data_IF_602768041784
#
_entry.id   IF_602768041784
#
_cell.length_a   1.000
_cell.length_b   1.000
_cell.length_c   1.000
_cell.angle_alpha   90.00
_cell.angle_beta   90.00
_cell.angle_gamma   90.00
#
_symmetry.space_group_name_H-M   'P 1'
#
loop_
_entity.id
_entity.type
_entity.pdbx_description
1 polymer ?
#
# COMPACT_ATOMS: atom_id res chain seq x y z
N UNK A 1 38.80 -8.98 -38.18
CA UNK A 1 39.20 -7.83 -37.04
C UNK A 1 37.94 -7.10 -36.84
N UNK A 2 37.20 -8.39 -36.41
CA UNK A 2 35.94 -7.75 -35.88
C UNK A 2 35.79 -6.72 -34.71
N UNK A 3 35.56 -5.34 -34.38
CA UNK A 3 35.31 -4.53 -33.35
C UNK A 3 34.16 -4.78 -33.16
N UNK A 4 34.02 -5.37 -32.00
CA UNK A 4 32.59 -5.39 -31.06
C UNK A 4 33.06 -3.80 -30.15
N UNK A 5 31.84 -2.86 -30.56
CA UNK A 5 31.12 -2.01 -30.20
C UNK A 5 30.76 -2.57 -29.02
N UNK A 6 31.37 -2.54 -27.67
CA UNK A 6 30.73 -2.09 -26.57
C UNK A 6 29.94 -0.84 -26.19
N UNK A 7 28.68 -1.08 -26.56
CA UNK A 7 27.60 0.25 -26.40
C UNK A 7 28.21 0.45 -24.81
N UNK A 8 28.44 1.32 -24.07
CA UNK A 8 28.63 1.40 -22.48
C UNK A 8 27.59 1.83 -22.53
N UNK A 9 26.46 1.75 -22.10
CA UNK A 9 25.25 2.54 -21.09
C UNK A 9 26.35 2.57 -19.87
N UNK A 10 25.61 4.18 -20.06
CA UNK A 10 25.75 4.64 -18.52
C UNK A 10 25.07 3.76 -17.28
N UNK A 11 24.85 3.86 -16.39
CA UNK A 11 24.53 3.59 -15.22
C UNK A 11 23.31 3.49 -15.12
N UNK A 12 22.06 2.67 -14.90
CA UNK A 12 20.72 2.82 -14.59
C UNK A 12 20.17 3.67 -14.23
N UNK A 13 19.29 4.67 -14.33
CA UNK A 13 19.01 5.78 -13.70
C UNK A 13 17.51 5.26 -13.12
N UNK A 14 17.17 5.32 -11.35
CA UNK A 14 16.01 5.11 -11.55
C UNK A 14 15.36 6.23 -10.15
N UNK A 15 14.18 6.46 -10.42
CA UNK A 15 13.48 7.45 -10.15
C UNK A 15 12.74 6.51 -8.63
N UNK A 16 12.81 7.42 -7.44
CA UNK A 16 12.36 6.84 -6.10
C UNK A 16 11.38 7.55 -6.18
N UNK A 17 9.67 7.28 -6.31
CA UNK A 17 8.96 8.61 -6.22
C UNK A 17 8.58 8.49 -4.65
N UNK A 18 8.52 10.23 -4.83
CA UNK A 18 8.09 10.63 -3.41
C UNK A 18 7.21 12.14 -3.39
N UNK A 19 6.86 12.81 -2.44
CA UNK A 19 6.10 13.77 -2.48
C UNK A 19 6.39 14.94 -1.99
N UNK A 20 6.50 16.03 -1.96
CA UNK A 20 7.05 17.44 -1.32
C UNK A 20 7.26 17.28 0.03
N UNK A 21 5.91 16.51 0.61
CA UNK A 21 6.46 16.55 2.21
C UNK A 21 7.73 15.43 2.89
N UNK A 22 7.82 14.79 1.59
CA UNK A 22 9.16 14.01 1.75
C UNK A 22 10.06 14.19 0.38
N UNK A 23 10.76 15.06 0.45
CA UNK A 23 11.21 15.25 -0.51
C UNK A 23 12.72 14.63 -0.81
N UNK A 24 12.84 13.77 0.52
CA UNK A 24 14.40 13.12 0.82
C UNK A 24 13.86 11.72 0.43
N UNK A 25 12.20 11.47 0.35
CA UNK A 25 12.16 9.81 0.63
C UNK A 25 11.99 9.62 2.40
N UNK A 26 10.88 8.71 2.53
CA UNK A 26 10.73 8.18 3.90
C UNK A 26 12.19 7.55 4.34
N UNK A 27 12.45 7.58 5.71
CA UNK A 27 14.04 6.96 6.28
C UNK A 27 13.76 5.56 5.67
N UNK A 28 12.63 4.38 5.90
CA UNK A 28 13.17 2.99 5.96
C UNK A 28 13.22 2.93 4.35
N UNK A 29 12.66 3.69 3.39
CA UNK A 29 12.92 3.82 1.90
C UNK A 29 14.55 4.16 1.55
N UNK A 30 15.08 5.42 2.67
CA UNK A 30 16.29 5.18 2.37
C UNK A 30 17.33 4.67 2.14
N UNK A 31 17.06 3.33 3.42
CA UNK A 31 18.29 2.21 3.32
C UNK A 31 18.17 1.51 2.03
N UNK A 32 17.51 1.87 1.09
CA UNK A 32 17.61 0.94 -0.04
C UNK A 32 19.01 1.28 -1.18
N UNK A 33 18.97 2.50 -0.83
CA UNK A 33 20.01 3.69 -1.80
C UNK A 33 21.31 2.98 -2.08
N UNK A 34 22.00 2.38 -0.54
CA UNK A 34 23.36 1.98 -0.35
C UNK A 34 23.46 0.75 -1.31
N UNK A 35 22.75 -0.42 -1.32
CA UNK A 35 22.65 -1.38 -1.91
C UNK A 35 22.55 -0.77 -3.35
N UNK A 36 21.79 -0.44 -3.81
CA UNK A 36 20.98 -0.01 -5.23
C UNK A 36 22.67 0.90 -5.87
N UNK A 37 23.18 1.53 -5.30
CA UNK A 37 24.59 2.17 -5.60
C UNK A 37 25.55 0.92 -5.78
N UNK A 38 25.83 0.22 -5.22
CA UNK A 38 26.39 -1.11 -4.87
C UNK A 38 26.31 -2.02 -6.31
N UNK A 39 25.19 -1.95 -6.72
CA UNK A 39 24.47 -2.93 -8.13
C UNK A 39 24.93 -2.02 -9.52
N UNK A 40 25.58 -0.66 -9.11
CA UNK A 40 25.82 0.21 -10.21
C UNK A 40 24.57 0.90 -10.67
N UNK A 41 23.53 1.28 -10.07
CA UNK A 41 22.18 1.63 -9.90
C UNK A 41 22.18 3.07 -9.67
N UNK A 42 22.24 4.14 -10.08
CA UNK A 42 21.70 5.67 -9.81
C UNK A 42 20.41 6.09 -9.68
N UNK A 43 20.00 5.94 -8.49
CA UNK A 43 18.89 5.93 -7.76
C UNK A 43 18.41 7.37 -7.31
N UNK A 44 17.37 8.32 -7.54
CA UNK A 44 17.24 9.19 -6.63
C UNK A 44 16.03 9.68 -6.29
N UNK A 45 15.55 10.45 -5.84
CA UNK A 45 14.53 10.68 -5.00
C UNK A 45 13.75 11.58 -6.27
N UNK A 46 12.59 11.68 -5.89
CA UNK A 46 11.37 12.26 -7.12
C UNK A 46 10.34 12.69 -6.58
N UNK A 47 10.01 13.87 -6.78
CA UNK A 47 8.60 14.65 -6.58
C UNK A 47 7.57 14.32 -7.61
N UNK A 48 6.61 13.42 -7.38
CA UNK A 48 6.01 12.81 -8.42
C UNK A 48 5.07 14.04 -9.32
N UNK A 49 4.46 14.83 -8.66
CA UNK A 49 3.77 16.16 -9.00
C UNK A 49 4.63 17.66 -9.60
N UNK A 50 6.56 17.12 -9.93
CA UNK A 50 6.96 18.41 -10.17
C UNK A 50 7.04 18.09 -11.96
N UNK A 51 6.85 19.52 -12.03
CA UNK A 51 6.67 19.58 -13.79
C UNK A 51 7.85 19.92 -14.40
N UNK A 52 9.20 20.16 -13.79
CA UNK A 52 10.49 20.09 -13.95
C UNK A 52 10.89 18.66 -14.52
N UNK A 53 10.49 17.29 -13.86
CA UNK A 53 11.02 16.13 -14.18
C UNK A 53 10.68 15.44 -15.85
N UNK A 54 11.87 15.19 -16.27
CA UNK A 54 11.49 14.24 -17.58
C UNK A 54 11.41 12.87 -16.97
N UNK A 55 10.51 11.91 -16.95
CA UNK A 55 9.89 10.89 -16.75
C UNK A 55 10.23 9.74 -17.43
N UNK A 56 10.42 10.41 -18.96
CA UNK A 56 11.34 9.43 -20.02
C UNK A 56 12.42 9.44 -19.66
N UNK A 57 13.11 9.66 -19.12
CA UNK A 57 14.88 9.79 -18.85
C UNK A 57 15.12 8.93 -17.72
N UNK A 58 14.44 8.19 -17.31
CA UNK A 58 14.39 7.57 -16.06
C UNK A 58 14.71 5.46 -16.45
N UNK A 59 14.87 4.85 -16.41
CA UNK A 59 15.12 3.42 -16.97
C UNK A 59 14.55 2.69 -15.79
N UNK A 60 13.86 3.14 -14.43
CA UNK A 60 13.01 2.87 -13.85
C UNK A 60 12.63 3.74 -12.86
N UNK A 61 10.84 3.74 -12.66
CA UNK A 61 10.39 4.86 -11.72
C UNK A 61 9.71 3.77 -10.91
N UNK A 62 9.71 3.97 -9.64
CA UNK A 62 9.31 3.07 -8.59
C UNK A 62 8.64 3.90 -7.67
N UNK A 63 7.66 3.74 -7.13
CA UNK A 63 6.52 4.64 -6.06
C UNK A 63 7.16 4.45 -4.83
N UNK A 64 7.31 5.19 -4.10
CA UNK A 64 7.92 4.68 -2.46
C UNK A 64 7.15 5.85 -1.69
N UNK A 65 7.18 7.01 -1.52
CA UNK A 65 6.33 7.72 -0.87
C UNK A 65 5.62 8.91 -0.86
N UNK A 66 4.58 8.41 -1.67
CA UNK A 66 4.01 9.52 -2.85
C UNK A 66 2.56 10.19 -1.49
N UNK A 67 2.80 9.86 -0.58
CA UNK A 67 1.27 9.68 0.23
C UNK A 67 0.44 10.75 0.59
N UNK A 68 0.88 12.09 -0.54
CA UNK A 68 0.19 12.91 -0.56
C UNK A 68 -1.21 12.75 -1.57
N UNK A 69 -0.90 12.01 -2.61
CA UNK A 69 -2.06 11.66 -3.44
C UNK A 69 -3.31 11.27 -3.23
N UNK A 70 -3.41 10.76 -1.71
CA UNK A 70 -4.97 10.46 -1.03
C UNK A 70 -6.07 11.85 -1.77
N UNK A 71 -5.75 12.76 -1.36
CA UNK A 71 -6.81 13.98 -2.13
C UNK A 71 -6.94 14.03 -3.96
N UNK A 72 -6.12 13.79 -4.24
CA UNK A 72 -5.30 14.47 -5.57
C UNK A 72 -5.28 12.90 -6.24
N UNK A 73 -6.50 11.83 -6.25
CA UNK A 73 -6.12 10.56 -6.48
C UNK A 73 -6.05 10.55 -8.22
N UNK A 74 -6.94 11.36 -8.74
CA UNK A 74 -7.10 11.25 -10.46
C UNK A 74 -6.32 12.33 -10.96
N UNK A 75 -5.58 13.07 -10.92
CA UNK A 75 -4.14 13.61 -10.56
C UNK A 75 -3.05 13.14 -10.88
N UNK A 76 -3.14 11.93 -9.42
CA UNK A 76 -1.97 10.76 -9.16
C UNK A 76 -2.37 9.85 -10.89
N UNK A 77 -3.24 9.12 -10.97
CA UNK A 77 -3.64 7.89 -11.78
C UNK A 77 -3.21 9.02 -13.17
N UNK A 78 -3.72 10.07 -13.49
CA UNK A 78 -3.71 10.84 -14.93
C UNK A 78 -2.06 10.65 -14.97
N UNK A 79 -1.25 11.18 -13.74
CA UNK A 79 0.39 11.48 -13.72
C UNK A 79 0.76 9.68 -13.90
N UNK A 80 0.49 8.62 -13.44
CA UNK A 80 1.02 7.40 -13.45
C UNK A 80 0.67 6.48 -15.05
N UNK A 81 -0.46 7.44 -15.43
CA UNK A 81 -0.62 6.66 -16.80
C UNK A 81 0.23 7.51 -17.71
N UNK A 82 1.30 8.57 -17.56
CA UNK A 82 2.25 9.52 -18.58
C UNK A 82 3.73 8.81 -18.86
N UNK A 83 4.12 8.04 -17.07
CA UNK A 83 5.13 7.05 -17.07
C UNK A 83 5.34 6.11 -17.78
N UNK A 84 6.41 6.29 -18.95
CA UNK A 84 6.37 5.05 -19.20
C UNK A 84 7.28 3.79 -18.97
N UNK A 85 7.82 3.78 -17.95
CA UNK A 85 8.84 2.91 -17.25
C UNK A 85 8.45 2.92 -15.79
N UNK A 86 7.15 3.46 -15.42
CA UNK A 86 6.37 2.98 -13.86
C UNK A 86 6.28 1.75 -13.96
N UNK A 87 6.71 1.14 -12.32
CA UNK A 87 6.23 -0.21 -11.74
C UNK A 87 5.61 0.26 -9.90
N UNK A 88 4.50 -0.15 -9.82
CA UNK A 88 4.05 -1.20 -10.26
C UNK A 88 3.09 -0.61 -11.25
N UNK A 89 2.37 -1.28 -12.24
CA UNK A 89 2.32 -0.09 -13.53
C UNK A 89 0.94 0.58 -13.28
N UNK A 90 0.89 1.45 -14.13
CA UNK A 90 -0.20 2.81 -13.90
C UNK A 90 -1.58 1.70 -13.65
N UNK A 91 -2.36 0.71 -14.52
CA UNK A 91 -3.55 0.46 -14.36
C UNK A 91 -3.44 -0.61 -13.01
N UNK A 92 -2.44 -0.93 -12.73
CA UNK A 92 -2.22 -2.05 -11.59
C UNK A 92 -2.46 -0.52 -9.69
N UNK A 93 -2.19 0.66 -10.20
CA UNK A 93 -2.34 1.60 -9.19
C UNK A 93 -3.26 2.23 -9.54
N UNK A 94 -4.20 2.68 -10.96
CA UNK A 94 -5.70 3.06 -10.49
C UNK A 94 -6.56 2.26 -10.06
N UNK A 95 -6.34 0.75 -9.95
CA UNK A 95 -7.19 -0.70 -8.78
C UNK A 95 -7.08 -0.62 -7.87
N UNK A 96 -5.67 -0.13 -7.08
CA UNK A 96 -4.85 -1.05 -6.07
C UNK A 96 -5.19 1.04 -5.42
N UNK A 97 -5.50 1.95 -5.70
CA UNK A 97 -5.67 2.84 -4.89
C UNK A 97 -7.06 3.63 -4.31
N UNK A 98 -8.05 2.45 -4.72
CA UNK A 98 -9.47 2.62 -4.37
C UNK A 98 -9.96 1.03 -4.06
N UNK A 99 -10.07 1.36 -2.68
CA UNK A 99 -10.20 -0.19 -1.62
C UNK A 99 -11.44 -0.79 -1.94
N UNK A 100 -12.15 -0.29 -2.75
CA UNK A 100 -12.98 -1.18 -4.18
C UNK A 100 -12.76 -2.92 -4.50
N UNK A 101 -10.97 -2.35 -4.74
CA UNK A 101 -10.63 -3.77 -5.36
C UNK A 101 -10.91 -5.28 -4.24
N UNK A 102 -10.98 -4.82 -2.90
CA UNK A 102 -11.66 -5.39 -1.44
C UNK A 102 -12.95 -6.58 -1.76
N UNK A 103 -13.67 -5.91 -2.32
CA UNK A 103 -15.26 -6.60 -2.79
C UNK A 103 -14.63 -7.89 -4.28
N UNK A 104 -13.80 -7.27 -5.10
CA UNK A 104 -13.81 -8.13 -6.37
C UNK A 104 -12.69 -9.04 -5.62
N UNK A 105 -11.38 -9.04 -4.56
CA UNK A 105 -11.21 -10.07 -3.87
C UNK A 105 -11.87 -10.61 -3.05
N UNK A 106 -12.72 -10.49 -2.34
CA UNK A 106 -14.08 -11.05 -1.47
C UNK A 106 -14.56 -12.09 -2.94
N UNK A 107 -15.15 -11.57 -3.29
CA UNK A 107 -15.94 -11.98 -4.87
C UNK A 107 -14.80 -13.31 -5.57
N UNK A 108 -13.44 -13.05 -5.13
CA UNK A 108 -13.36 -14.07 -5.45
C UNK A 108 -12.34 -15.50 -4.71
N UNK A 109 -13.23 -15.06 -3.48
CA UNK A 109 -13.00 -15.89 -2.21
C UNK A 109 -11.71 -15.69 -1.29
N UNK A 110 -11.38 -14.72 -1.32
CA UNK A 110 -10.02 -14.26 -0.57
C UNK A 110 -10.97 -13.78 1.12
N UNK A 111 -10.52 -14.14 1.81
CA UNK A 111 -11.41 -14.49 3.19
C UNK A 111 -10.95 -12.70 3.33
N UNK A 112 -12.03 -11.40 3.51
CA UNK A 112 -11.46 -10.16 3.40
C UNK A 112 -12.09 -9.52 4.64
N UNK A 113 -12.12 -8.92 5.02
CA UNK A 113 -13.63 -8.30 6.31
C UNK A 113 -14.98 -7.68 5.50
N UNK A 114 -15.54 -8.27 6.45
CA UNK A 114 -17.00 -7.59 5.44
C UNK A 114 -17.31 -6.26 5.32
N UNK A 115 -17.10 -5.58 4.37
CA UNK A 115 -17.33 -4.34 4.23
C UNK A 115 -18.87 -3.96 3.71
N UNK A 116 -19.04 -2.48 4.35
CA UNK A 116 -20.75 -1.74 3.86
C UNK A 116 -19.82 -0.61 3.17
N UNK A 117 -20.58 -0.63 2.06
CA UNK A 117 -19.83 -0.16 1.19
C UNK A 117 -21.07 1.83 0.97
N UNK A 118 -20.73 2.83 1.38
CA UNK A 118 -21.50 4.13 1.25
C UNK A 118 -21.18 5.23 0.27
N UNK A 119 -21.86 4.77 -0.75
CA UNK A 119 -22.12 5.70 -1.90
C UNK A 119 -22.22 7.29 -1.59
N UNK A 120 -21.39 8.37 -1.56
CA UNK A 120 -22.03 9.84 -1.53
C UNK A 120 -23.45 9.93 -1.78
N UNK A 121 -24.17 10.90 -0.70
CA UNK A 121 -25.25 11.37 -0.85
C UNK A 121 -26.64 10.11 -0.81
N UNK A 122 -26.04 8.57 0.06
CA UNK A 122 -26.79 7.68 0.45
C UNK A 122 -26.94 8.26 2.03
N UNK A 123 -28.16 8.02 2.35
CA UNK A 123 -29.27 7.72 3.53
C UNK A 123 -28.27 7.16 4.30
N UNK A 124 -27.54 6.64 4.83
CA UNK A 124 -26.86 5.98 5.62
C UNK A 124 -27.10 6.03 7.00
N UNK A 125 -26.77 4.92 7.77
CA UNK A 125 -27.32 5.03 9.61
C UNK A 125 -26.66 4.49 10.01
N UNK A 126 -26.57 4.31 11.64
CA UNK A 126 -25.45 2.87 11.82
C UNK A 126 -26.62 1.79 12.15
N UNK A 127 -25.99 0.52 12.26
CA UNK A 127 -26.37 -0.94 11.96
C UNK A 127 -26.65 -0.53 13.68
N UNK A 128 -27.98 -1.42 13.46
CA UNK A 128 -28.52 -1.83 14.96
C UNK A 128 -28.13 -2.20 16.07
N UNK A 129 -27.37 -3.41 15.21
CA UNK A 129 -26.15 -4.51 15.72
C UNK A 129 -25.11 -3.47 16.50
N UNK A 130 -24.91 -4.29 18.06
CA UNK A 130 -24.16 -3.18 18.93
C UNK A 130 -22.78 -4.30 18.66
N UNK A 131 -21.91 -3.23 18.53
CA UNK A 131 -20.18 -3.78 18.65
C UNK A 131 -19.04 -2.65 17.88
N UNK A 132 -17.90 -2.60 17.89
CA UNK A 132 -17.06 -1.62 17.41
C UNK A 132 -16.65 -1.89 15.24
N UNK A 133 -16.90 -0.91 15.06
CA UNK A 133 -17.00 -0.50 13.75
C UNK A 133 -15.58 0.51 13.16
N UNK A 134 -15.07 0.37 12.50
CA UNK A 134 -14.19 1.15 11.20
C UNK A 134 -14.86 1.61 10.46
N UNK A 135 -14.64 3.18 10.37
CA UNK A 135 -15.19 3.73 9.46
C UNK A 135 -14.06 4.38 8.72
N UNK A 136 -13.87 4.48 7.17
CA UNK A 136 -12.54 5.10 6.77
C UNK A 136 -13.00 5.49 4.94
N UNK A 137 -12.48 6.44 4.28
CA UNK A 137 -12.99 6.50 2.89
C UNK A 137 -11.85 5.16 2.17
N UNK A 138 -12.56 5.48 0.88
CA UNK A 138 -12.25 4.06 0.11
C UNK A 138 -10.99 4.27 -0.58
N UNK A 139 -10.63 5.54 -0.71
CA UNK A 139 -9.15 6.53 -1.22
C UNK A 139 -8.35 7.24 -0.05
N UNK A 140 -7.51 6.67 0.64
CA UNK A 140 -7.01 7.43 2.08
C UNK A 140 -5.60 6.41 1.98
N UNK A 141 -4.48 7.05 2.61
CA UNK A 141 -3.08 6.93 2.99
C UNK A 141 -3.18 6.93 4.23
N UNK A 142 -1.91 6.26 4.95
CA UNK A 142 -1.69 6.32 6.45
C UNK A 142 -2.83 6.64 7.65
N UNK A 143 -3.73 5.71 6.96
CA UNK A 143 -5.32 5.79 7.79
C UNK A 143 -6.24 7.54 8.25
N UNK A 144 -5.70 8.26 7.15
CA UNK A 144 -6.42 9.48 7.52
C UNK A 144 -7.79 9.39 7.33
N UNK A 145 -8.75 10.17 8.12
CA UNK A 145 -10.15 10.31 8.00
C UNK A 145 -10.78 8.62 8.47
N UNK A 146 -9.71 7.97 9.29
CA UNK A 146 -10.31 6.73 9.76
C UNK A 146 -10.36 6.87 11.42
N UNK A 147 -11.66 5.97 11.54
CA UNK A 147 -12.27 6.21 13.14
C UNK A 147 -12.78 4.84 13.60
N UNK A 148 -12.42 4.47 14.68
CA UNK A 148 -13.07 2.98 15.37
C UNK A 148 -14.26 3.77 16.23
N UNK A 149 -15.35 3.18 16.61
CA UNK A 149 -16.31 3.27 17.00
C UNK A 149 -17.18 2.20 17.70
N UNK A 150 -17.45 2.84 18.82
CA UNK A 150 -18.48 1.70 19.78
C UNK A 150 -19.74 2.16 19.48
N UNK A 151 -20.72 1.15 18.52
CA UNK A 151 -21.43 1.41 18.69
C UNK A 151 -22.71 1.36 19.49
N UNK A 152 -22.16 0.62 20.68
CA UNK A 152 -23.14 0.40 21.92
C UNK A 152 -23.31 1.45 22.24
N UNK A 153 -22.33 2.58 22.66
CA UNK A 153 -22.34 4.38 22.64
C UNK A 153 -22.75 5.02 22.25
N UNK A 154 -24.19 5.78 22.57
CA UNK A 154 -24.64 6.51 21.83
C UNK A 154 -24.41 8.00 21.03
N UNK A 155 -22.85 8.49 21.92
CA UNK A 155 -22.38 9.37 21.64
C UNK A 155 -21.33 8.90 20.35
N UNK A 156 -21.03 7.60 20.11
CA UNK A 156 -20.16 7.12 19.09
C UNK A 156 -20.93 6.86 18.16
N UNK A 157 -22.04 6.67 17.92
CA UNK A 157 -23.57 6.26 17.26
C UNK A 157 -23.13 7.43 16.43
N UNK A 158 -23.65 8.69 17.11
CA UNK A 158 -23.66 10.15 16.50
C UNK A 158 -22.40 10.46 15.57
N UNK A 159 -21.37 10.01 16.10
CA UNK A 159 -20.20 10.33 15.63
C UNK A 159 -19.56 9.67 14.68
N UNK A 160 -20.48 8.44 14.48
CA UNK A 160 -19.75 7.67 13.35
C UNK A 160 -20.85 8.03 12.19
N UNK A 161 -22.12 8.43 12.48
CA UNK A 161 -22.91 9.46 11.55
C UNK A 161 -22.40 10.33 10.43
N UNK A 162 -22.15 11.37 12.25
CA UNK A 162 -21.48 12.11 11.23
C UNK A 162 -20.20 12.29 10.65
N UNK A 163 -19.50 11.68 10.85
CA UNK A 163 -18.21 11.01 9.88
C UNK A 163 -18.63 10.52 8.98
N UNK A 164 -19.32 9.70 8.39
CA UNK A 164 -20.32 9.28 7.17
C UNK A 164 -20.44 10.69 6.70
N UNK A 165 -21.31 11.35 7.17
CA UNK A 165 -21.89 12.63 6.46
C UNK A 165 -21.11 13.50 5.97
N UNK A 166 -19.92 13.60 6.82
CA UNK A 166 -18.45 14.47 6.22
C UNK A 166 -18.03 13.95 4.99
N UNK A 167 -17.80 12.72 4.29
CA UNK A 167 -16.84 12.10 3.75
C UNK A 167 -18.00 12.15 2.38
N UNK A 168 -19.29 11.55 2.70
CA UNK A 168 -20.17 11.90 2.05
C UNK A 168 -20.27 13.16 1.43
N UNK A 169 -20.42 14.57 2.03
CA UNK A 169 -20.21 15.68 1.72
C UNK A 169 -19.28 15.93 0.64
N UNK A 170 -18.25 15.49 0.99
CA UNK A 170 -16.58 15.87 0.29
C UNK A 170 -16.73 14.85 -1.16
N UNK A 171 -17.76 14.31 -1.20
CA UNK A 171 -17.46 13.13 -2.53
C UNK A 171 -17.09 11.84 -2.47
N UNK A 172 -16.83 11.16 -1.16
CA UNK A 172 -15.96 10.40 -0.89
C UNK A 172 -16.89 9.06 -0.64
N UNK A 173 -16.60 7.87 -1.24
CA UNK A 173 -17.10 6.47 -0.55
C UNK A 173 -16.32 6.29 0.44
N UNK A 174 -17.33 5.65 1.68
CA UNK A 174 -16.88 5.48 2.68
C UNK A 174 -16.90 4.20 2.69
N UNK A 175 -16.12 3.28 3.31
CA UNK A 175 -15.81 2.03 4.17
C UNK A 175 -16.82 1.61 5.75
N UNK A 176 -17.39 0.75 5.79
CA UNK A 176 -17.79 0.49 7.42
C UNK A 176 -17.62 -1.04 7.75
N UNK A 177 -16.77 -1.16 8.05
CA UNK A 177 -16.47 -2.26 8.54
C UNK A 177 -16.40 -2.79 10.11
N UNK A 178 -16.91 -3.84 10.72
CA UNK A 178 -16.87 -4.57 11.85
C UNK A 178 -14.98 -4.18 12.40
N UNK A 179 -14.68 -3.87 13.15
CA UNK A 179 -13.64 -4.16 13.81
C UNK A 179 -13.27 -5.44 14.47
N UNK A 180 -11.58 -5.89 13.89
CA UNK A 180 -11.50 -6.69 14.63
C UNK A 180 -10.78 -6.79 15.37
N UNK A 181 -11.31 -7.07 16.80
CA UNK A 181 -10.50 -7.23 17.90
C UNK A 181 -9.06 -7.81 18.40
N UNK A 182 -9.09 -8.81 17.24
CA UNK A 182 -7.54 -9.58 17.33
C UNK A 182 -6.57 -8.59 17.01
N UNK A 183 -6.60 -7.12 16.68
CA UNK A 183 -5.36 -6.32 16.28
C UNK A 183 -4.65 -6.05 17.29
N UNK A 184 -5.90 -5.83 18.64
CA UNK A 184 -5.37 -5.03 19.71
C UNK A 184 -4.64 -6.02 20.71
N UNK A 185 -4.68 -7.39 20.10
CA UNK A 185 -3.73 -8.79 21.06
C UNK A 185 -2.38 -9.28 20.09
N UNK A 186 -3.01 -9.07 19.00
CA UNK A 186 -2.35 -10.06 17.85
C UNK A 186 -1.46 -9.43 16.78
N UNK A 187 -1.87 -8.02 16.60
CA UNK A 187 -1.24 -7.40 15.95
C UNK A 187 -2.00 -7.28 14.25
N UNK A 188 -1.45 -6.66 13.65
CA UNK A 188 -1.64 -6.55 11.92
C UNK A 188 -0.12 -7.48 11.25
N UNK A 189 -0.51 -8.16 10.65
CA UNK A 189 0.45 -9.01 10.01
C UNK A 189 0.56 -8.40 8.67
N UNK A 190 1.70 -7.43 8.27
CA UNK A 190 2.36 -6.95 7.26
C UNK A 190 3.23 -8.06 6.13
N UNK A 191 3.07 -9.08 4.67
CA UNK A 191 3.72 -9.49 4.79
C UNK A 191 3.88 -9.06 3.39
N UNK A 192 5.53 -8.85 3.17
CA UNK A 192 5.78 -8.05 2.02
C UNK A 192 6.78 -9.30 0.99
N UNK A 193 6.48 -9.04 -0.12
CA UNK A 193 6.94 -9.94 -1.37
C UNK A 193 7.47 -8.71 -2.50
N UNK A 194 8.76 -9.09 -2.65
CA UNK A 194 9.60 -8.67 -3.54
C UNK A 194 9.85 -9.15 -4.85
N UNK A 195 9.85 -8.66 -6.20
CA UNK A 195 10.05 -9.48 -7.58
C UNK A 195 11.58 -10.32 -7.49
N UNK A 196 11.22 -11.04 -7.87
CA UNK A 196 12.32 -12.29 -8.34
C UNK A 196 12.81 -12.63 -9.39
N UNK A 197 13.70 -13.90 -9.76
CA UNK A 197 13.76 -14.35 -10.95
C UNK A 197 12.31 -14.87 -11.70
N UNK A 198 10.97 -15.84 -10.79
CA UNK A 198 10.54 -16.31 -11.21
C UNK A 198 9.16 -15.57 -10.69
N UNK A 199 8.80 -14.41 -10.66
CA UNK A 199 7.79 -13.72 -10.47
C UNK A 199 8.25 -13.14 -8.87
N UNK A 200 6.80 -12.59 -8.10
CA UNK A 200 6.97 -12.20 -6.87
C UNK A 200 7.28 -13.33 -5.71
N UNK A 201 8.24 -13.27 -5.15
CA UNK A 201 8.71 -13.83 -3.58
C UNK A 201 8.60 -13.11 -2.03
N UNK A 202 8.23 -13.99 -1.60
CA UNK A 202 7.67 -14.03 -0.21
C UNK A 202 9.27 -13.31 0.81
N UNK A 203 9.56 -11.84 0.92
CA UNK A 203 10.81 -11.55 1.72
C UNK A 203 10.56 -11.74 2.67
N UNK A 204 9.78 -10.91 3.78
CA UNK A 204 9.76 -10.76 5.16
C UNK A 204 8.52 -10.67 5.76
N UNK A 205 8.57 -10.53 7.04
CA UNK A 205 7.14 -10.31 7.35
C UNK A 205 7.26 -9.34 8.63
N UNK A 206 6.10 -8.40 8.77
CA UNK A 206 6.05 -7.38 10.05
C UNK A 206 4.88 -7.37 10.80
N UNK A 207 5.25 -7.16 12.48
CA UNK A 207 3.57 -6.92 13.00
C UNK A 207 3.57 -5.68 13.28
N UNK A 208 2.80 -4.70 12.89
CA UNK A 208 1.79 -3.67 13.27
C UNK A 208 0.71 -3.30 14.55
N UNK A 209 1.22 -2.57 15.32
CA UNK A 209 0.38 -2.21 16.38
C UNK A 209 -0.87 -1.92 16.17
N UNK A 210 -2.05 -2.04 17.32
CA UNK A 210 -3.21 -1.27 17.27
C UNK A 210 -2.72 0.06 17.17
N UNK A 211 -3.47 1.06 15.45
CA UNK A 211 -3.63 2.14 15.73
C UNK A 211 -4.76 3.39 16.23
N UNK A 212 -6.18 2.29 15.84
CA UNK A 212 -7.14 3.05 16.37
C UNK A 212 -7.77 2.81 17.63
N UNK A 213 -7.84 4.44 18.74
CA UNK A 213 -8.15 4.33 19.69
C UNK A 213 -9.36 4.76 20.18
N UNK A 214 -10.01 5.20 18.81
CA UNK A 214 -11.26 5.69 19.03
C UNK A 214 -12.20 6.64 18.04
N UNK A 215 -12.90 7.58 18.06
CA UNK A 215 -13.44 8.24 16.83
C UNK A 215 -12.50 9.21 16.08
N UNK A 216 -12.49 9.34 14.66
CA UNK A 216 -11.95 10.26 14.03
C UNK A 216 -11.55 11.52 14.79
N UNK A 217 -10.56 12.23 14.72
CA UNK A 217 -10.20 13.50 15.24
C UNK A 217 -9.82 14.78 14.35
N UNK A 218 -10.18 14.00 13.69
CA UNK A 218 -9.97 14.96 11.57
C UNK A 218 -8.04 15.34 11.76
N UNK A 219 -7.29 14.62 12.48
CA UNK A 219 -5.67 15.07 12.40
C UNK A 219 -5.14 15.05 10.88
N UNK A 220 -4.91 16.12 10.12
CA UNK A 220 -4.57 15.85 8.78
C UNK A 220 -2.67 15.55 8.75
N UNK A 221 -2.12 14.71 9.45
CA UNK A 221 -0.78 14.09 9.67
C UNK A 221 -0.66 13.09 8.12
N UNK A 222 0.49 12.92 7.88
CA UNK A 222 0.69 12.32 6.14
C UNK A 222 0.82 10.83 7.02
N UNK A 223 0.96 10.34 8.09
CA UNK A 223 0.56 8.97 8.85
C UNK A 223 0.69 9.62 10.09
N UNK A 224 0.17 7.95 10.95
CA UNK A 224 0.59 7.88 12.28
C UNK A 224 1.25 7.49 12.42
N UNK A 225 2.24 7.54 13.42
CA UNK A 225 3.57 6.74 14.04
C UNK A 225 2.53 5.36 14.59
N UNK A 226 3.49 4.47 13.88
CA UNK A 226 3.28 2.68 14.39
C UNK A 226 4.05 1.90 15.11
N UNK A 227 3.79 1.58 15.92
CA UNK A 227 4.72 0.39 16.85
C UNK A 227 4.92 -1.00 15.93
N UNK A 228 6.53 -1.13 15.01
CA UNK A 228 6.38 -1.92 14.04
C UNK A 228 7.60 -2.76 14.60
N UNK A 229 6.78 -4.69 15.27
CA UNK A 229 8.23 -5.56 15.42
C UNK A 229 8.11 -6.45 14.43
N UNK A 230 9.25 -7.33 14.21
CA UNK A 230 9.73 -8.07 13.40
C UNK A 230 8.68 -9.14 13.58
N UNK A 231 8.45 -10.06 12.74
CA UNK A 231 7.46 -11.53 12.77
C UNK A 231 8.30 -12.51 11.31
N UNK A 232 7.69 -13.30 12.18
CA UNK A 232 7.48 -14.68 11.10
C UNK A 232 5.95 -14.82 11.05
N UNK A 233 5.93 -15.36 9.17
CA UNK A 233 5.22 -15.00 8.64
C UNK A 233 4.13 -16.71 9.13
N UNK A 234 2.82 -17.19 9.20
CA UNK A 234 2.59 -18.53 9.39
C UNK A 234 2.42 -19.42 7.74
N UNK A 235 2.21 -20.67 8.01
CA UNK A 235 2.05 -20.98 6.87
C UNK A 235 0.72 -20.59 5.93
N UNK A 236 -0.77 -20.64 6.86
CA UNK A 236 -1.62 -19.74 6.45
C UNK A 236 -2.15 -18.72 6.40
N UNK A 237 -1.03 -17.93 6.60
CA UNK A 237 -1.09 -16.57 6.20
C UNK A 237 -0.41 -16.07 5.03
N UNK A 238 0.74 -16.95 4.56
CA UNK A 238 1.44 -17.36 2.97
C UNK A 238 0.29 -17.64 2.33
N UNK A 239 -0.03 -18.27 2.34
CA UNK A 239 -1.40 -19.23 1.65
C UNK A 239 -2.41 -18.10 1.43
N UNK A 240 -2.81 -17.31 2.44
CA UNK A 240 -3.65 -16.48 1.93
C UNK A 240 -3.24 -15.55 1.49
N UNK A 241 -2.19 -14.97 1.57
CA UNK A 241 -1.72 -13.53 0.67
C UNK A 241 -1.18 -14.74 -1.03
N UNK A 242 -0.55 -15.38 -0.49
CA UNK A 242 -0.39 -15.71 -2.21
C UNK A 242 -2.28 -16.14 -2.98
N UNK A 243 -2.84 -16.36 -2.21
CA UNK A 243 -4.62 -16.33 -3.30
C UNK A 243 -4.96 -14.96 -3.24
N UNK A 244 -4.77 -13.90 -2.09
CA UNK A 244 -4.69 -12.65 -2.74
C UNK A 244 -3.88 -12.35 -3.57
N UNK A 245 -2.51 -12.39 -3.73
CA UNK A 245 -2.05 -12.26 -5.25
C UNK A 245 -2.31 -12.50 -6.69
N UNK A 246 -2.85 -13.46 -6.47
CA UNK A 246 -3.48 -14.59 -7.88
C UNK A 246 -4.48 -13.94 -8.33
N UNK A 247 -5.36 -13.19 -7.71
CA UNK A 247 -6.35 -11.83 -7.99
C UNK A 247 -6.01 -10.88 -8.81
N UNK A 248 -4.63 -10.42 -8.74
CA UNK A 248 -4.02 -9.04 -9.00
C UNK A 248 -4.35 -9.00 -10.41
N UNK A 249 -5.00 -8.04 -11.20
CA UNK A 249 -5.34 -7.62 -12.64
C UNK A 249 -4.26 -8.17 -13.43
N UNK A 250 -3.93 -8.80 -14.27
CA UNK A 250 -2.79 -9.33 -15.29
C UNK A 250 -1.86 -9.88 -14.75
N UNK A 251 -1.82 -10.34 -13.43
CA UNK A 251 -1.02 -11.28 -12.86
C UNK A 251 0.33 -10.44 -11.84
N UNK A 252 1.29 -10.92 -11.63
CA UNK A 252 2.45 -10.38 -10.70
C UNK A 252 3.30 -10.80 -10.79
N UNK A 253 3.51 -11.28 -12.24
CA UNK A 253 4.66 -11.10 -13.34
C UNK A 253 5.31 -9.75 -12.90
N UNK A 254 4.74 -8.44 -13.21
CA UNK A 254 4.67 -7.45 -13.42
C UNK A 254 4.57 -6.18 -12.21
N UNK A 255 4.78 -6.93 -11.64
CA UNK A 255 5.16 -6.24 -10.14
C UNK A 255 6.11 -6.21 -9.26
N UNK A 256 6.56 -5.19 -9.31
CA UNK A 256 8.70 -5.41 -8.46
C UNK A 256 8.16 -5.39 -6.76
N UNK A 257 6.63 -5.51 -6.14
CA UNK A 257 6.49 -5.36 -4.90
C UNK A 257 4.89 -5.39 -4.80
N UNK A 258 4.09 -6.31 -3.32
CA UNK A 258 2.86 -6.20 -2.72
C UNK A 258 3.48 -6.31 -1.57
N UNK A 259 2.77 -5.65 -0.70
CA UNK A 259 2.20 -5.84 0.68
C UNK A 259 0.98 -6.57 1.35
N UNK A 260 1.00 -7.86 1.97
CA UNK A 260 -0.55 -7.82 2.06
C UNK A 260 -0.67 -7.89 3.93
N UNK A 261 -1.47 -6.96 3.73
CA UNK A 261 -2.25 -6.91 5.54
C UNK A 261 -3.11 -7.96 5.96
N UNK A 262 -2.83 -8.27 6.97
CA UNK A 262 -3.71 -9.30 7.55
C UNK A 262 -3.75 -9.65 9.00
N UNK A 263 -5.13 -9.49 9.62
CA UNK A 263 -5.44 -9.85 11.05
C UNK A 263 -6.22 -11.10 11.06
N UNK A 264 -6.23 -11.64 12.68
CA UNK A 264 -7.03 -13.23 13.15
C UNK A 264 -8.19 -12.35 12.58
N UNK A 265 -9.18 -13.07 11.97
CA UNK A 265 -10.40 -13.40 11.97
C UNK A 265 -11.64 -14.46 13.02
N UNK A 266 -12.90 -14.06 13.45
CA UNK A 266 -13.13 -14.36 14.71
C UNK A 266 -13.04 -15.89 15.34
N UNK A 267 -12.66 -16.60 13.92
CA UNK A 267 -11.91 -18.01 14.46
C UNK A 267 -10.83 -18.39 14.10
N UNK A 268 -10.24 -17.57 14.37
CA UNK A 268 -8.51 -17.14 14.53
C UNK A 268 -7.98 -17.12 12.78
N UNK A 269 -8.67 -17.31 11.84
CA UNK A 269 -7.82 -17.78 10.52
C UNK A 269 -7.44 -16.27 9.75
N UNK A 270 -6.71 -16.52 9.24
CA UNK A 270 -6.03 -14.97 8.56
C UNK A 270 -7.17 -14.61 8.06
N UNK A 271 -7.51 -12.87 7.92
CA UNK A 271 -8.61 -12.11 6.61
C UNK A 271 -7.62 -10.81 6.75
N UNK A 272 -7.91 -10.53 5.02
CA UNK A 272 -7.26 -9.63 4.63
C UNK A 272 -7.87 -8.46 5.01
N UNK A 273 -7.00 -7.28 4.96
CA UNK A 273 -7.95 -6.42 5.57
C UNK A 273 -7.17 -5.35 4.72
N UNK A 274 -6.00 -5.11 3.62
CA UNK A 274 -5.46 -4.77 2.82
C UNK A 274 -4.71 -4.86 1.69
N UNK A 275 -4.34 -4.49 0.60
CA UNK A 275 -3.69 -5.24 -0.08
C UNK A 275 -2.74 -3.77 -0.87
N UNK A 276 -1.54 -3.63 -0.58
CA UNK A 276 -1.01 -2.73 -1.03
C UNK A 276 -0.33 -2.75 -2.00
N UNK A 277 -0.22 -2.19 -3.11
CA UNK A 277 0.94 -2.42 -4.87
C UNK A 277 1.05 -0.96 -5.17
N UNK A 278 0.64 -0.11 -4.67
CA UNK A 278 1.29 1.37 -5.13
C UNK A 278 2.04 2.03 -4.20
N UNK A 279 1.98 2.23 -3.11
CA UNK A 279 3.26 2.95 -2.16
C UNK A 279 2.70 2.12 -0.89
N UNK A 280 3.43 0.95 -0.79
CA UNK A 280 3.49 0.11 0.53
C UNK A 280 4.94 0.93 1.38
N UNK A 281 4.68 1.33 2.97
CA UNK A 281 6.05 1.14 3.13
C UNK A 281 6.77 -0.31 3.08
N UNK A 282 7.57 -0.61 3.02
CA UNK A 282 8.22 -1.89 3.05
C UNK A 282 8.94 -2.53 3.89
N UNK A 283 9.28 -1.71 5.02
CA UNK A 283 9.77 -1.96 6.25
C UNK A 283 10.93 -2.81 6.32
N UNK A 284 12.10 -2.40 5.44
CA UNK A 284 13.02 -2.86 5.40
C UNK A 284 14.13 -2.75 6.10
N UNK A 285 13.74 -1.66 7.37
CA UNK A 285 14.59 -1.95 8.09
C UNK A 285 14.17 -2.58 9.19
N UNK A 286 13.40 -3.61 9.43
CA UNK A 286 13.03 -4.77 10.20
C UNK A 286 13.04 -5.95 9.81
N UNK A 287 14.09 -6.21 8.81
CA UNK A 287 14.63 -7.56 8.49
C UNK A 287 15.82 -7.13 7.80
N UNK A 288 16.76 -8.55 8.15
CA UNK A 288 18.10 -8.52 7.78
C UNK A 288 18.13 -9.06 6.18
N UNK A 289 18.83 -8.03 5.54
CA UNK A 289 18.96 -8.20 4.30
C UNK A 289 17.79 -7.72 3.09
N UNK A 290 16.82 -6.95 4.11
CA UNK A 290 15.60 -6.75 3.01
C UNK A 290 15.96 -5.98 2.29
N UNK A 291 17.10 -4.56 2.81
CA UNK A 291 17.61 -3.53 1.67
C UNK A 291 17.88 -4.38 0.26
N UNK A 292 19.10 -5.15 0.61
CA UNK A 292 19.60 -5.97 -0.43
C UNK A 292 18.86 -6.57 -1.63
N UNK A 293 17.36 -7.21 -0.88
CA UNK A 293 16.26 -8.18 -1.54
C UNK A 293 15.72 -6.78 -2.38
N UNK A 294 15.42 -6.00 -2.00
CA UNK A 294 14.83 -4.76 -2.54
C UNK A 294 15.39 -3.98 -4.05
N UNK A 295 16.84 -3.28 -3.62
CA UNK A 295 17.67 -3.61 -4.11
C UNK A 295 17.69 -4.54 -5.56
N UNK A 296 17.91 -5.75 -5.17
CA UNK A 296 17.89 -7.09 -5.95
C UNK A 296 16.92 -7.49 -6.91
N UNK A 297 15.86 -6.96 -6.44
CA UNK A 297 14.55 -7.16 -7.10
C UNK A 297 14.10 -5.91 -8.32
N UNK A 298 14.51 -4.54 -7.65
CA UNK A 298 15.04 -3.85 -9.20
C UNK A 298 16.34 -4.22 -10.16
N UNK A 299 16.95 -4.55 -9.94
CA UNK A 299 18.13 -4.86 -11.08
C UNK A 299 17.50 -5.60 -11.94
N UNK A 300 17.11 -6.75 -11.23
CA UNK A 300 15.57 -8.01 -11.47
C UNK A 300 14.83 -7.01 -13.09
N UNK A 301 14.46 -6.33 -12.29
CA UNK A 301 13.52 -5.75 -13.51
C UNK A 301 14.14 -5.11 -14.24
N UNK A 302 15.24 -3.90 -13.77
CA UNK A 302 15.75 -3.13 -14.99
C UNK A 302 16.50 -4.46 -15.88
N UNK A 303 16.90 -5.17 -15.45
CA UNK A 303 17.30 -6.67 -16.61
C UNK A 303 16.33 -7.07 -17.30
N UNK A 304 15.28 -7.36 -16.81
CA UNK A 304 13.97 -7.94 -17.95
C UNK A 304 13.46 -7.01 -19.04
N UNK A 305 14.04 -5.52 -19.47
CA UNK A 305 13.53 -4.63 -19.48
C UNK A 305 14.34 -4.08 -20.90
N UNK A 306 15.81 -4.47 -20.57
CA UNK A 306 16.97 -4.54 -21.21
C UNK A 306 17.21 -5.44 -22.55
#
# INVERSE_FOLDING_TARGET
MTNHHQSTRGEPRVALVTCTALPDLDPDDRLALAPLAARGIAAEAVVWDDPAVDWAGYDLVVLRSPWDYALRRDEFVAWARTVPTLVNPADVVAWNTDKRYLAELSAAGVPTVPTTWVEPGADWRPPAETGEYVIKPAVSVGSLDTGRYDLADPEHRELAAAHVRRLSAAGRITMVQPYLRAVDTDGETALLFLAGPDGLAFSHAICKGPMLTGPDQGVAELYREERIDARAATPEQLDTAEKTLAVVPGGTDRLLYARVDLIPGPDGAPVLVELELTEPSLFVGYADGAPDRLAEAVATHLARRS
#
